data_IF_753235008703
#
_entry.id   IF_753235008703
#
_cell.length_a   1.000
_cell.length_b   1.000
_cell.length_c   1.000
_cell.angle_alpha   90.00
_cell.angle_beta   90.00
_cell.angle_gamma   90.00
#
_symmetry.space_group_name_H-M   'P 1'
#
loop_
_entity.id
_entity.type
_entity.pdbx_description
1 polymer ?
#
# COMPACT_ATOMS: atom_id res chain seq x y z
N UNK A 1 6.27 27.04 -3.73
CA UNK A 1 7.40 26.15 -3.37
C UNK A 1 7.94 26.61 -4.63
N UNK A 2 9.52 27.62 -4.49
CA UNK A 2 10.65 27.70 -4.72
C UNK A 2 11.53 27.92 -3.55
N UNK A 3 11.58 27.07 -2.45
CA UNK A 3 13.05 27.28 -1.55
C UNK A 3 13.38 25.93 -1.75
N UNK A 4 13.24 24.81 -1.55
CA UNK A 4 13.47 23.42 -2.20
C UNK A 4 14.00 22.85 -4.00
N UNK A 5 14.23 23.58 -4.66
CA UNK A 5 14.20 23.16 -5.98
C UNK A 5 14.52 21.83 -6.00
N UNK A 6 15.82 21.20 -5.54
CA UNK A 6 15.73 19.69 -5.35
C UNK A 6 15.15 18.98 -4.67
N UNK A 7 14.00 19.20 -3.79
CA UNK A 7 13.30 18.16 -3.29
C UNK A 7 11.66 18.21 -4.31
N UNK A 8 11.53 17.04 -4.22
CA UNK A 8 10.04 16.50 -4.68
C UNK A 8 8.68 16.73 -3.46
N UNK A 9 7.77 16.92 -3.33
CA UNK A 9 6.95 17.11 -2.24
C UNK A 9 5.66 16.39 -2.70
N UNK A 10 5.44 14.83 -3.11
CA UNK A 10 4.30 14.35 -3.60
C UNK A 10 3.48 14.25 -1.81
N UNK A 11 1.99 14.69 -2.12
CA UNK A 11 1.07 15.31 -0.77
C UNK A 11 -0.27 14.40 -1.67
N UNK A 12 -0.84 13.80 -0.50
CA UNK A 12 -2.09 13.40 -0.45
C UNK A 12 -3.13 13.78 1.17
N UNK A 13 -3.64 14.86 1.01
CA UNK A 13 -4.06 15.23 2.68
C UNK A 13 -2.81 15.66 3.71
N UNK A 14 -2.91 15.25 4.73
CA UNK A 14 -2.22 15.51 5.60
C UNK A 14 -0.44 14.92 5.05
N UNK A 15 -0.66 13.57 4.26
CA UNK A 15 0.43 12.59 3.73
C UNK A 15 1.52 13.15 2.91
N UNK A 16 2.02 14.42 3.34
CA UNK A 16 3.59 14.65 2.47
C UNK A 16 4.66 13.97 2.98
N UNK A 17 5.25 13.54 1.55
CA UNK A 17 6.21 12.93 1.37
C UNK A 17 7.90 14.10 1.23
N UNK A 18 8.75 14.02 1.65
CA UNK A 18 10.14 14.91 0.82
C UNK A 18 11.01 14.04 0.31
N UNK A 19 11.11 14.16 -0.93
CA UNK A 19 11.92 13.32 -2.06
C UNK A 19 13.18 13.81 -2.33
N UNK A 20 14.42 13.26 -2.39
CA UNK A 20 15.84 14.14 -2.70
C UNK A 20 16.89 13.51 -1.92
N UNK A 21 17.85 14.35 -1.74
CA UNK A 21 19.49 13.99 -1.67
C UNK A 21 18.92 14.51 -0.13
N UNK A 22 19.56 13.58 0.94
CA UNK A 22 19.23 13.65 2.48
C UNK A 22 19.77 14.82 2.85
N UNK A 23 20.48 15.56 2.63
CA UNK A 23 20.45 16.99 2.77
C UNK A 23 19.71 18.12 2.74
N UNK A 24 19.36 17.71 1.51
CA UNK A 24 18.20 18.41 0.70
C UNK A 24 16.78 18.03 1.25
N UNK A 25 16.71 17.08 1.62
CA UNK A 25 15.16 16.62 2.43
C UNK A 25 15.65 17.17 3.95
N UNK A 26 16.50 17.16 4.59
CA UNK A 26 16.76 17.22 5.92
C UNK A 26 15.99 19.18 6.14
N UNK A 27 17.35 19.77 4.97
CA UNK A 27 16.24 21.42 5.57
C UNK A 27 15.65 21.75 4.75
N UNK A 28 15.15 21.49 3.78
CA UNK A 28 13.47 20.41 3.63
C UNK A 28 12.27 20.97 4.72
N UNK A 29 12.39 19.73 5.85
CA UNK A 29 12.07 19.03 6.62
C UNK A 29 12.27 20.51 7.66
N UNK A 30 13.63 20.71 7.85
CA UNK A 30 13.44 21.80 8.94
C UNK A 30 12.45 22.79 8.27
N UNK A 31 12.43 23.11 7.68
CA UNK A 31 11.43 24.65 6.60
C UNK A 31 10.46 24.09 7.06
N UNK A 32 9.40 22.72 6.20
CA UNK A 32 8.25 22.59 6.76
C UNK A 32 7.97 22.65 8.15
N UNK A 33 9.04 22.13 9.38
CA UNK A 33 8.89 22.40 10.78
C UNK A 33 8.24 24.25 10.86
N UNK A 34 8.87 24.86 10.46
CA UNK A 34 9.04 26.11 10.98
C UNK A 34 7.52 27.11 10.42
N UNK A 35 7.34 26.59 8.78
CA UNK A 35 6.37 26.62 8.36
C UNK A 35 5.02 26.28 9.01
N UNK A 36 5.04 25.51 9.26
CA UNK A 36 3.86 24.30 10.13
C UNK A 36 3.51 25.03 11.29
N UNK A 37 4.99 25.48 12.29
CA UNK A 37 4.71 26.21 13.98
C UNK A 37 3.90 27.48 13.35
N UNK A 38 4.57 28.15 12.46
CA UNK A 38 3.78 29.65 12.23
C UNK A 38 2.24 29.54 11.93
N UNK A 39 1.56 28.64 11.32
CA UNK A 39 0.05 28.70 11.22
C UNK A 39 0.00 27.58 12.33
N UNK A 40 0.20 27.25 13.61
CA UNK A 40 0.02 26.29 14.73
C UNK A 40 -0.07 25.08 14.52
N UNK A 41 0.51 24.50 13.71
CA UNK A 41 0.74 23.18 12.92
C UNK A 41 1.93 22.18 13.71
N UNK A 42 1.68 20.98 13.65
CA UNK A 42 2.91 20.44 14.28
C UNK A 42 3.20 18.96 13.41
N UNK A 43 4.50 18.33 13.23
CA UNK A 43 4.52 17.21 12.41
C UNK A 43 4.39 16.37 13.52
N UNK A 44 3.79 14.93 12.96
CA UNK A 44 3.52 14.43 14.64
C UNK A 44 4.75 12.89 14.25
N UNK A 45 5.85 13.54 14.75
CA UNK A 45 7.16 12.29 14.65
C UNK A 45 7.24 11.06 14.45
N UNK A 46 6.31 10.28 15.49
CA UNK A 46 5.99 8.63 15.26
C UNK A 46 5.32 8.35 14.40
N UNK A 47 4.54 9.03 13.24
CA UNK A 47 4.13 8.29 11.93
C UNK A 47 4.85 9.09 11.01
N UNK A 48 6.30 9.81 11.27
CA UNK A 48 6.82 10.04 10.36
C UNK A 48 8.13 8.96 9.93
N UNK A 49 8.72 8.28 8.49
CA UNK A 49 9.71 7.38 8.77
C UNK A 49 10.58 7.87 7.45
N UNK A 50 11.64 7.69 7.73
CA UNK A 50 12.77 7.81 6.54
C UNK A 50 13.19 6.70 6.40
N UNK A 51 13.60 6.83 4.75
CA UNK A 51 14.51 5.49 4.26
C UNK A 51 14.42 5.95 2.91
N UNK A 52 15.96 5.50 1.93
CA UNK A 52 16.97 5.81 1.05
C UNK A 52 16.87 3.94 0.45
N UNK A 53 16.62 4.00 -0.94
CA UNK A 53 17.32 2.52 -1.18
C UNK A 53 18.62 2.11 -1.11
N UNK A 54 19.50 3.51 -0.66
CA UNK A 54 21.10 3.36 -0.31
C UNK A 54 21.26 2.94 0.96
N UNK A 55 20.89 3.07 1.92
CA UNK A 55 20.37 3.39 3.15
C UNK A 55 20.74 4.54 3.64
N UNK A 56 20.63 5.11 4.69
CA UNK A 56 20.15 6.16 5.04
C UNK A 56 22.34 6.44 5.58
N UNK A 57 22.88 7.36 5.67
CA UNK A 57 24.03 7.43 6.31
C UNK A 57 24.26 7.53 7.92
N UNK A 58 25.23 7.01 8.25
CA UNK A 58 24.96 6.78 10.21
C UNK A 58 24.93 8.25 11.18
N UNK A 59 25.55 9.01 10.09
CA UNK A 59 25.67 10.86 10.65
C UNK A 59 24.40 10.95 10.92
N UNK A 60 23.32 10.52 10.43
CA UNK A 60 22.18 11.13 9.46
C UNK A 60 21.16 11.67 11.37
N UNK A 61 20.98 12.57 11.39
CA UNK A 61 20.05 13.09 13.03
C UNK A 61 18.55 13.54 12.31
N UNK A 62 17.85 12.58 12.73
CA UNK A 62 16.22 12.82 12.40
C UNK A 62 15.76 13.26 13.57
N UNK A 63 14.49 14.36 13.64
CA UNK A 63 14.01 14.40 15.01
C UNK A 63 13.44 12.92 15.52
N UNK A 64 13.63 13.64 16.63
CA UNK A 64 13.32 12.50 17.78
C UNK A 64 12.13 11.97 17.43
N UNK A 65 11.64 10.78 17.70
CA UNK A 65 10.55 9.78 16.85
C UNK A 65 10.60 9.27 15.45
N UNK A 66 11.05 10.36 14.91
CA UNK A 66 11.06 9.43 13.28
C UNK A 66 11.34 8.00 14.09
N UNK A 67 10.95 7.02 12.72
CA UNK A 67 11.35 6.14 12.47
C UNK A 67 11.85 5.93 10.78
N UNK A 68 12.49 4.64 11.21
CA UNK A 68 13.41 4.39 10.04
C UNK A 68 13.54 3.00 9.48
N UNK A 69 13.19 3.17 8.08
CA UNK A 69 12.70 1.93 7.45
C UNK A 69 14.31 1.33 6.76
N UNK A 70 14.39 0.11 6.79
CA UNK A 70 15.79 -0.66 5.91
C UNK A 70 15.29 -1.12 4.80
N UNK A 71 13.94 -1.25 4.44
CA UNK A 71 13.59 -2.08 3.68
C UNK A 71 12.21 -1.95 2.76
N UNK A 72 11.93 -0.79 2.68
CA UNK A 72 11.27 0.54 1.97
C UNK A 72 9.97 1.26 2.51
N UNK A 73 9.12 1.60 2.08
CA UNK A 73 8.18 2.56 2.49
C UNK A 73 7.01 1.88 2.19
N UNK A 74 5.79 2.01 2.83
CA UNK A 74 4.43 2.00 2.03
C UNK A 74 3.61 3.41 1.92
N UNK A 75 3.24 4.17 0.80
CA UNK A 75 3.04 5.46 0.58
C UNK A 75 1.90 5.23 -0.07
N UNK A 76 0.41 5.27 0.59
CA UNK A 76 -1.15 5.37 0.36
C UNK A 76 -1.25 4.17 -0.06
N UNK A 77 -0.63 2.75 0.56
CA UNK A 77 -0.89 1.85 0.40
C UNK A 77 -0.22 0.84 -0.80
N UNK A 78 0.76 1.65 -1.44
CA UNK A 78 1.64 1.40 -2.11
C UNK A 78 2.83 1.15 -1.39
N UNK A 79 3.40 0.13 -2.03
CA UNK A 79 4.67 -0.61 -1.48
C UNK A 79 6.03 0.41 -2.29
N UNK A 80 6.83 0.61 -2.28
CA UNK A 80 7.68 1.23 -2.46
C UNK A 80 9.48 0.99 -2.01
N UNK A 81 9.77 0.18 -2.63
CA UNK A 81 11.38 -1.17 -2.34
C UNK A 81 12.11 -1.79 -2.87
N UNK A 82 13.26 -2.50 -3.11
CA UNK A 82 13.67 -3.25 -3.18
C UNK A 82 12.84 -4.58 -3.58
N UNK A 83 12.75 -4.97 -5.29
CA UNK A 83 11.43 -6.05 -5.56
C UNK A 83 11.42 -7.25 -4.48
N UNK A 84 12.13 -7.48 -3.12
CA UNK A 84 11.46 -8.61 -2.44
C UNK A 84 10.75 -8.32 -1.61
N UNK A 85 10.87 -6.46 -0.67
CA UNK A 85 9.97 -5.94 0.06
C UNK A 85 8.29 -5.80 -0.73
N UNK A 86 8.59 -5.32 -1.93
CA UNK A 86 7.34 -4.91 -2.81
C UNK A 86 6.45 -6.26 -2.61
N UNK A 87 7.44 -7.66 -3.09
CA UNK A 87 6.25 -8.65 -3.39
C UNK A 87 5.98 -9.08 -2.13
N UNK A 88 6.48 -9.33 -1.22
CA UNK A 88 6.55 -9.73 0.29
C UNK A 88 5.47 -8.85 0.69
N UNK A 89 5.24 -7.36 0.59
CA UNK A 89 4.33 -6.87 1.06
C UNK A 89 2.79 -7.02 0.33
N UNK A 90 3.12 -7.49 -1.07
CA UNK A 90 1.97 -7.25 -1.83
C UNK A 90 0.84 -9.00 -1.52
N UNK A 91 2.13 -9.85 -1.85
CA UNK A 91 1.76 -11.21 -1.15
C UNK A 91 1.05 -11.37 0.02
N UNK A 92 1.42 -10.75 1.10
CA UNK A 92 0.76 -10.50 2.20
C UNK A 92 -0.60 -9.74 2.41
N UNK A 93 -1.01 -8.80 1.52
CA UNK A 93 -2.15 -7.92 1.36
C UNK A 93 -3.10 -9.28 0.95
N UNK A 94 -2.45 -9.86 -0.57
CA UNK A 94 -3.58 -10.81 -1.11
C UNK A 94 -4.06 -12.11 -0.15
N UNK A 95 -2.80 -12.82 0.51
CA UNK A 95 -3.35 -14.08 1.19
C UNK A 95 -4.38 -12.46 2.79
N UNK A 96 -4.33 -11.82 3.27
CA UNK A 96 -5.04 -11.05 4.11
C UNK A 96 -6.14 -11.16 3.56
N UNK A 97 -6.49 -10.55 2.46
CA UNK A 97 -7.90 -10.11 1.32
C UNK A 97 -8.30 -11.87 1.37
N UNK A 98 -7.84 -12.87 1.23
CA UNK A 98 -8.20 -13.91 1.24
C UNK A 98 -9.10 -14.68 2.05
N UNK A 99 -7.88 -14.33 3.46
CA UNK A 99 -8.71 -14.92 4.92
C UNK A 99 -10.20 -14.23 5.01
N UNK A 100 -10.09 -12.45 4.49
CA UNK A 100 -11.13 -12.28 4.96
C UNK A 100 -12.42 -12.61 3.80
N UNK A 101 -11.94 -12.81 3.02
CA UNK A 101 -12.81 -13.50 1.78
C UNK A 101 -13.65 -15.07 2.16
N UNK A 102 -12.74 -15.79 3.06
CA UNK A 102 -13.47 -16.84 3.10
C UNK A 102 -14.47 -17.02 4.71
N UNK A 103 -14.05 -15.82 5.13
CA UNK A 103 -15.14 -15.40 6.62
C UNK A 103 -16.74 -14.68 5.87
N UNK A 104 -16.34 -14.53 5.28
CA UNK A 104 -17.40 -14.00 3.75
C UNK A 104 -19.26 -14.74 3.61
N UNK A 105 -18.71 -16.26 3.62
CA UNK A 105 -20.10 -17.00 3.62
C UNK A 105 -20.42 -17.56 5.23
N UNK A 106 -19.81 -16.86 5.97
CA UNK A 106 -21.06 -16.64 7.89
C UNK A 106 -21.57 -15.65 7.52
N UNK A 107 -21.37 -15.24 6.55
CA UNK A 107 -23.18 -13.68 6.85
C UNK A 107 -24.39 -14.49 6.26
N UNK A 108 -25.44 -14.40 7.14
CA UNK A 108 -26.68 -15.33 6.60
C UNK A 108 -27.47 -15.07 5.51
N UNK A 109 -27.07 -13.54 4.74
CA UNK A 109 -27.84 -13.24 3.81
C UNK A 109 -26.88 -13.15 2.47
N UNK A 110 -27.80 -14.18 1.62
CA UNK A 110 -26.99 -13.57 0.08
C UNK A 110 -26.91 -12.75 -0.40
N UNK A 111 -28.12 -11.94 -0.23
CA UNK A 111 -27.76 -10.26 -1.14
C UNK A 111 -26.72 -9.37 -0.72
N UNK A 112 -26.80 -9.82 0.77
CA UNK A 112 -25.34 -8.61 1.93
C UNK A 112 -24.13 -9.46 1.05
N UNK A 113 -23.74 -10.85 1.02
CA UNK A 113 -22.83 -11.29 0.67
C UNK A 113 -22.33 -11.02 -0.43
N UNK A 114 -23.23 -11.19 -1.37
CA UNK A 114 -23.34 -10.87 -2.95
C UNK A 114 -22.78 -9.20 -3.09
N UNK A 115 -23.53 -8.15 -2.67
CA UNK A 115 -23.42 -6.76 -2.34
C UNK A 115 -21.94 -6.83 -2.25
N UNK A 116 -21.69 -7.11 -0.69
CA UNK A 116 -19.97 -7.25 -0.10
C UNK A 116 -18.77 -7.82 -1.38
N UNK A 117 -19.27 -9.05 -1.76
CA UNK A 117 -18.05 -9.79 -3.13
C UNK A 117 -17.77 -8.82 -4.11
N UNK A 118 -19.11 -8.30 -4.52
CA UNK A 118 -18.96 -7.37 -5.82
C UNK A 118 -17.96 -6.43 -5.57
N UNK A 119 -18.76 -5.70 -4.61
CA UNK A 119 -18.16 -3.92 -4.49
C UNK A 119 -16.88 -3.46 -3.48
N UNK A 120 -16.73 -5.00 -2.79
CA UNK A 120 -15.96 -4.42 -2.05
C UNK A 120 -14.59 -5.98 -2.27
N UNK A 121 -15.26 -6.86 -1.87
CA UNK A 121 -13.31 -7.98 -2.42
C UNK A 121 -13.02 -7.41 -4.03
N UNK A 122 -13.97 -8.11 -4.93
CA UNK A 122 -13.79 -7.78 -6.01
C UNK A 122 -12.64 -6.76 -6.62
N UNK A 123 -12.91 -5.64 -5.78
CA UNK A 123 -12.03 -4.26 -6.38
C UNK A 123 -10.79 -3.83 -5.16
N UNK A 124 -10.91 -4.53 -3.86
CA UNK A 124 -9.89 -4.31 -3.09
C UNK A 124 -8.80 -4.05 -3.26
N UNK A 125 -8.25 -5.11 -4.16
CA UNK A 125 -7.10 -5.54 -4.23
C UNK A 125 -6.58 -4.29 -6.12
N UNK A 126 -7.19 -3.74 -6.40
CA UNK A 126 -7.48 -2.82 -8.21
C UNK A 126 -5.79 -2.08 -8.17
N UNK A 127 -5.69 -1.57 -6.66
CA UNK A 127 -5.28 -0.38 -6.44
C UNK A 127 -4.09 -0.96 -6.12
N UNK A 128 -3.64 -1.97 -5.24
CA UNK A 128 -2.24 -2.61 -5.20
C UNK A 128 -1.60 -2.98 -6.78
N UNK A 129 -2.73 -3.77 -7.23
CA UNK A 129 -2.54 -4.23 -8.68
C UNK A 129 -1.90 -3.10 -9.79
N UNK A 130 -2.57 -1.88 -9.86
CA UNK A 130 -2.20 -0.84 -10.48
C UNK A 130 -0.40 -0.28 -10.14
N UNK A 131 -0.10 -0.05 -8.71
CA UNK A 131 1.19 0.16 -8.10
C UNK A 131 2.17 -0.87 -7.95
N UNK A 132 1.82 -2.07 -8.82
CA UNK A 132 2.85 -3.21 -8.22
C UNK A 132 3.35 -3.82 -9.52
N UNK A 133 4.50 -3.86 -9.81
CA UNK A 133 4.81 -4.90 -10.96
C UNK A 133 4.48 -6.04 -10.80
N UNK A 134 4.19 -6.56 -12.43
CA UNK A 134 3.86 -8.20 -12.36
C UNK A 134 5.26 -9.11 -11.64
N UNK A 135 5.17 -10.04 -10.58
CA UNK A 135 5.61 -11.22 -10.48
C UNK A 135 5.21 -12.52 -10.68
N UNK A 136 6.03 -13.73 -10.79
CA UNK A 136 5.35 -15.13 -10.63
C UNK A 136 4.71 -14.93 -9.34
N UNK A 137 4.94 -14.36 -7.75
CA UNK A 137 4.78 -14.84 -6.35
C UNK A 137 3.15 -14.02 -6.35
N UNK A 138 3.29 -12.94 -6.87
CA UNK A 138 2.06 -12.17 -7.18
C UNK A 138 0.94 -12.95 -7.96
N UNK A 139 0.97 -12.83 -8.89
CA UNK A 139 0.29 -13.39 -10.15
C UNK A 139 -0.46 -14.59 -9.29
N UNK A 140 0.47 -15.57 -8.51
CA UNK A 140 -0.03 -17.01 -7.87
C UNK A 140 -1.20 -16.67 -6.80
N UNK A 141 -1.09 -15.39 -6.24
CA UNK A 141 -1.19 -15.22 -4.81
C UNK A 141 -2.70 -14.64 -5.28
N UNK A 142 -2.69 -13.63 -6.42
CA UNK A 142 -4.13 -13.13 -7.34
C UNK A 142 -5.05 -14.33 -7.56
N UNK A 143 -4.41 -15.42 -8.81
CA UNK A 143 -4.60 -16.82 -8.73
C UNK A 143 -5.51 -17.33 -7.42
N UNK A 144 -5.05 -17.84 -6.85
CA UNK A 144 -5.94 -18.27 -5.54
C UNK A 144 -6.62 -16.83 -4.80
N UNK A 145 -6.64 -15.62 -4.64
CA UNK A 145 -7.69 -14.96 -4.43
C UNK A 145 -8.68 -14.89 -5.53
N UNK A 146 -8.40 -14.89 -6.69
CA UNK A 146 -9.33 -14.95 -7.81
C UNK A 146 -10.55 -16.10 -7.84
N UNK A 147 -10.03 -17.44 -7.45
CA UNK A 147 -10.32 -18.47 -7.78
C UNK A 147 -11.30 -18.87 -6.74
N UNK A 148 -11.31 -17.95 -5.14
CA UNK A 148 -11.80 -17.98 -3.75
C UNK A 148 -13.10 -17.26 -4.59
N UNK A 149 -13.21 -15.81 -4.77
CA UNK A 149 -14.13 -14.98 -5.35
C UNK A 149 -15.16 -16.14 -6.39
N UNK A 150 -14.22 -16.72 -7.32
CA UNK A 150 -15.50 -17.49 -8.28
C UNK A 150 -16.22 -18.29 -7.57
N UNK A 151 -15.62 -19.15 -6.28
CA UNK A 151 -15.95 -20.30 -5.87
C UNK A 151 -17.37 -19.93 -5.04
N UNK A 152 -17.35 -18.38 -4.17
CA UNK A 152 -18.19 -17.88 -3.27
C UNK A 152 -19.37 -17.06 -4.47
N UNK A 153 -18.96 -16.32 -5.40
CA UNK A 153 -19.97 -16.81 -6.45
C UNK A 153 -20.82 -17.68 -7.00
N UNK A 154 -20.09 -18.54 -7.32
CA UNK A 154 -20.59 -19.75 -7.78
C UNK A 154 -22.11 -20.56 -6.54
N UNK A 155 -21.41 -20.81 -5.38
CA UNK A 155 -22.29 -20.58 -4.19
C UNK A 155 -23.32 -19.58 -4.10
N UNK A 156 -23.38 -18.92 -4.35
CA UNK A 156 -24.61 -17.62 -4.34
C UNK A 156 -25.04 -17.68 -5.25
N UNK A 157 -24.87 -18.10 -6.50
CA UNK A 157 -25.51 -18.36 -7.60
C UNK A 157 -26.19 -19.49 -7.97
N UNK A 158 -25.87 -20.65 -6.89
CA UNK A 158 -26.67 -22.31 -7.39
C UNK A 158 -26.14 -22.48 -9.04
N UNK A 159 -24.70 -22.25 -9.42
CA UNK A 159 -24.62 -22.43 -10.61
C UNK A 159 -23.59 -23.55 -10.85
N UNK A 160 -22.82 -24.07 -11.51
CA UNK A 160 -21.93 -24.99 -11.67
C UNK A 160 -20.58 -23.90 -11.92
N UNK A 161 -19.49 -25.03 -11.67
CA UNK A 161 -17.95 -24.18 -11.79
C UNK A 161 -17.98 -23.40 -12.88
N UNK A 162 -17.35 -21.66 -13.19
CA UNK A 162 -17.11 -21.13 -13.96
C UNK A 162 -16.15 -21.91 -14.36
N UNK A 163 -16.19 -22.50 -15.68
CA UNK A 163 -14.98 -22.73 -16.81
C UNK A 163 -14.00 -21.33 -17.06
N UNK A 164 -12.99 -21.33 -16.24
CA UNK A 164 -12.04 -20.91 -17.31
C UNK A 164 -11.31 -21.68 -18.43
N UNK A 165 -11.93 -21.39 -19.73
CA UNK A 165 -12.03 -22.19 -21.05
C UNK A 165 -10.29 -21.10 -21.22
N UNK A 166 -9.41 -22.04 -20.99
CA UNK A 166 -7.63 -22.04 -21.09
C UNK A 166 -8.19 -22.53 -23.09
N UNK A 167 -8.55 -21.48 -23.90
CA UNK A 167 -8.38 -21.56 -24.80
C UNK A 167 -7.82 -19.93 -25.81
N UNK A 168 -6.21 -20.27 -25.78
CA UNK A 168 -5.65 -19.54 -26.74
C UNK A 168 -4.22 -19.37 -25.97
#
# INVERSE_FOLDING_TARGET
MPQHPDCIFPSYADDTHIVGLVDQVLLALHTLQDQLASVGLTIQPAKCTAWSPHGLPPSLSLPKGFRVSTTGLCILGAPLGPDSFVQTYAVKTFQEALQSLHDLPLLADPQVTFGLLVHCFARRLLYLLRTTAPSPALLAAYGDFYRALLAILEALLETGPFLLQRDA
#
